data_IF_266564044997
#
_entry.id   IF_266564044997
#
_cell.length_a   1.000
_cell.length_b   1.000
_cell.length_c   1.000
_cell.angle_alpha   90.00
_cell.angle_beta   90.00
_cell.angle_gamma   90.00
#
_symmetry.space_group_name_H-M   'P 1'
#
loop_
_entity.id
_entity.type
_entity.pdbx_description
1 polymer ?
#
# COMPACT_ATOMS: atom_id res chain seq x y z
N UNK A 1 8.32 -40.43 12.55
CA UNK A 1 7.67 -39.51 13.23
C UNK A 1 7.90 -37.94 12.97
N UNK A 2 7.78 -37.50 12.18
CA UNK A 2 7.95 -36.12 11.65
C UNK A 2 7.23 -34.87 12.50
N UNK A 3 7.44 -34.53 13.54
CA UNK A 3 7.26 -33.35 14.15
C UNK A 3 7.03 -31.94 13.15
N UNK A 4 5.63 -32.00 12.60
CA UNK A 4 5.02 -30.65 11.84
C UNK A 4 5.36 -29.75 12.83
N UNK A 5 6.11 -28.57 12.85
CA UNK A 5 6.22 -27.61 13.21
C UNK A 5 5.10 -26.32 12.84
N UNK A 6 3.59 -26.95 13.50
CA UNK A 6 2.61 -25.77 13.23
C UNK A 6 3.42 -24.25 14.08
N UNK A 7 4.28 -23.50 13.15
CA UNK A 7 4.74 -22.54 13.53
C UNK A 7 3.70 -21.65 13.70
N UNK A 8 3.39 -20.91 14.53
CA UNK A 8 1.92 -19.73 15.25
C UNK A 8 2.45 -18.69 14.49
N UNK A 9 1.73 -18.82 13.16
CA UNK A 9 1.55 -16.95 12.42
C UNK A 9 1.68 -16.06 13.54
N UNK A 10 2.12 -14.96 13.24
CA UNK A 10 2.49 -13.98 14.14
C UNK A 10 1.67 -12.69 12.92
N UNK A 11 0.81 -12.43 13.57
CA UNK A 11 0.08 -11.02 13.00
C UNK A 11 0.73 -9.67 13.34
N UNK A 12 1.44 -9.16 12.40
CA UNK A 12 2.58 -7.65 12.98
C UNK A 12 1.51 -6.53 12.20
N UNK A 13 1.45 -5.56 12.62
CA UNK A 13 1.26 -3.83 12.06
C UNK A 13 2.47 -3.30 11.78
N UNK A 14 2.01 -2.68 10.43
CA UNK A 14 2.90 -1.82 10.01
C UNK A 14 2.36 -0.39 9.56
N UNK A 15 2.30 0.85 10.19
CA UNK A 15 1.87 2.08 10.10
C UNK A 15 3.05 2.83 9.70
N UNK A 16 2.58 3.91 8.49
CA UNK A 16 3.75 4.72 7.74
C UNK A 16 2.40 5.96 7.19
N UNK A 17 3.05 7.07 8.32
CA UNK A 17 2.62 8.29 7.89
C UNK A 17 3.47 9.54 6.92
N UNK A 18 2.65 10.52 5.97
CA UNK A 18 3.49 11.24 5.32
C UNK A 18 2.35 12.39 5.00
N UNK A 19 3.47 12.85 5.41
CA UNK A 19 2.53 15.07 4.81
C UNK A 19 2.26 15.18 3.53
N UNK A 20 1.47 15.42 3.01
CA UNK A 20 1.15 16.08 1.75
C UNK A 20 0.94 17.37 1.87
N UNK A 21 1.48 18.00 1.11
CA UNK A 21 1.43 19.27 1.02
C UNK A 21 -0.05 20.04 0.16
N UNK A 22 -1.41 19.16 0.36
CA UNK A 22 -2.14 19.58 -0.59
C UNK A 22 -3.46 19.51 0.51
N UNK A 23 -4.49 20.17 0.35
CA UNK A 23 -5.90 19.71 1.39
C UNK A 23 -6.38 18.61 1.20
N UNK A 24 -6.75 18.06 2.54
CA UNK A 24 -7.44 17.24 2.95
C UNK A 24 -8.10 16.28 1.48
N UNK A 25 -9.54 16.97 1.42
CA UNK A 25 -10.04 16.31 -0.29
C UNK A 25 -9.15 16.33 -1.24
N UNK A 26 -8.00 16.94 -1.37
CA UNK A 26 -7.26 16.78 -2.74
C UNK A 26 -6.40 15.39 -2.49
N UNK A 27 -6.19 15.36 -1.06
CA UNK A 27 -4.91 13.98 -0.65
C UNK A 27 -5.87 12.69 -0.73
N UNK A 28 -7.48 12.72 -0.31
CA UNK A 28 -8.32 11.80 -0.54
C UNK A 28 -8.42 11.65 -2.25
N UNK A 29 -8.66 12.96 -3.13
CA UNK A 29 -8.91 12.33 -4.28
C UNK A 29 -7.49 11.43 -5.27
N UNK A 30 -6.14 11.42 -4.17
CA UNK A 30 -4.56 11.05 -5.05
C UNK A 30 -5.16 9.60 -4.80
N UNK A 31 -5.38 9.38 -3.30
CA UNK A 31 -5.88 7.79 -2.96
C UNK A 31 -6.42 7.05 -3.81
N UNK A 32 -8.29 7.24 -3.49
CA UNK A 32 -8.93 7.13 -4.46
C UNK A 32 -8.81 6.51 -5.95
N UNK A 33 -7.95 7.81 -6.61
CA UNK A 33 -7.67 7.59 -7.93
C UNK A 33 -6.55 7.76 -8.40
N UNK A 34 -5.54 6.49 -7.43
CA UNK A 34 -4.44 6.20 -7.53
C UNK A 34 -4.35 5.23 -8.64
N UNK A 35 -3.80 5.41 -9.86
CA UNK A 35 -4.02 4.10 -10.90
C UNK A 35 -2.38 4.09 -11.84
N UNK A 36 -1.75 5.27 -11.47
CA UNK A 36 -0.35 5.35 -12.32
C UNK A 36 0.70 3.95 -11.78
N UNK A 37 1.48 3.46 -12.08
CA UNK A 37 2.52 2.89 -12.04
C UNK A 37 3.42 3.70 -11.33
N UNK A 38 3.89 4.08 -9.55
CA UNK A 38 4.94 4.36 -9.21
C UNK A 38 6.09 4.10 -9.68
N UNK A 39 7.10 5.07 -9.37
CA UNK A 39 8.43 5.16 -10.35
C UNK A 39 8.85 3.77 -9.53
N UNK A 40 10.17 3.22 -10.14
CA UNK A 40 10.65 2.61 -9.74
C UNK A 40 11.45 2.07 -8.52
N UNK A 41 11.28 0.84 -7.31
CA UNK A 41 11.99 0.92 -6.76
C UNK A 41 13.12 1.23 -6.39
N UNK A 42 14.00 1.55 -5.65
CA UNK A 42 15.77 1.84 -5.63
C UNK A 42 15.42 0.74 -5.07
N UNK A 43 17.31 0.41 -5.80
CA UNK A 43 18.11 -0.48 -5.11
C UNK A 43 18.51 -0.87 -3.57
N UNK A 44 18.49 -1.42 -2.59
CA UNK A 44 18.03 -2.94 -2.75
C UNK A 44 16.81 -3.21 -2.46
N UNK A 45 15.76 -2.39 -1.99
CA UNK A 45 14.23 -2.32 -2.01
C UNK A 45 13.64 -3.38 -3.67
N UNK A 46 14.15 -2.96 -4.71
CA UNK A 46 14.10 -3.73 -5.79
C UNK A 46 14.39 -5.24 -5.83
N UNK A 47 15.08 -5.65 -4.98
CA UNK A 47 15.62 -6.90 -5.16
C UNK A 47 15.18 -7.85 -3.74
N UNK A 48 13.90 -7.01 -2.84
CA UNK A 48 13.74 -8.00 -2.06
C UNK A 48 11.74 -8.22 -2.58
N UNK A 49 11.25 -6.81 -2.38
CA UNK A 49 9.77 -6.30 -2.72
C UNK A 49 9.36 -6.39 -4.10
N UNK A 50 8.49 -7.42 -4.46
CA UNK A 50 8.01 -7.12 -6.05
C UNK A 50 7.61 -5.29 -6.27
N UNK A 51 8.36 -5.44 -7.54
CA UNK A 51 7.62 -3.77 -7.74
C UNK A 51 6.35 -3.33 -8.18
N UNK A 52 5.76 -2.38 -7.59
CA UNK A 52 3.99 -1.85 -7.76
C UNK A 52 4.50 -1.12 -9.28
N UNK A 53 3.42 -1.65 -10.53
CA UNK A 53 3.48 -1.07 -11.72
C UNK A 53 1.99 -0.49 -11.81
N UNK A 54 1.21 -0.48 -11.20
CA UNK A 54 -0.39 0.26 -11.56
C UNK A 54 -1.28 -0.39 -10.07
N UNK A 55 -2.68 0.01 -10.49
CA UNK A 55 -4.16 -0.49 -9.64
C UNK A 55 -5.05 -0.57 -10.92
N UNK A 56 -5.67 -1.44 -11.06
CA UNK A 56 -6.78 -1.59 -11.58
C UNK A 56 -7.69 -1.78 -10.85
N UNK A 57 -8.72 -1.04 -11.43
CA UNK A 57 -10.62 -1.44 -10.71
C UNK A 57 -11.04 0.06 -10.20
N UNK A 58 -11.78 0.14 -9.89
CA UNK A 58 -12.36 1.54 -9.38
C UNK A 58 -12.85 1.58 -8.16
N UNK A 59 -12.47 2.34 -7.08
CA UNK A 59 -12.79 2.55 -6.02
C UNK A 59 -13.68 3.83 -5.16
N UNK A 60 -15.08 3.03 -5.96
CA UNK A 60 -16.32 3.67 -5.86
C UNK A 60 -17.08 3.57 -4.81
N UNK A 61 -16.58 2.73 -3.97
CA UNK A 61 -17.53 2.54 -2.22
C UNK A 61 -17.57 0.91 -1.93
N UNK A 62 -17.36 0.87 -0.62
CA UNK A 62 -17.61 0.19 -0.19
C UNK A 62 -18.14 -1.58 -1.10
N UNK A 63 -16.97 -2.42 -0.69
CA UNK A 63 -17.39 -3.71 -1.77
C UNK A 63 -16.55 -3.61 -2.90
N UNK A 64 -16.22 -2.23 -3.77
CA UNK A 64 -15.05 -2.48 -4.50
C UNK A 64 -14.09 -3.01 -4.52
N UNK A 65 -13.88 -4.18 -5.93
CA UNK A 65 -12.53 -4.65 -5.85
C UNK A 65 -11.53 -3.85 -6.52
N UNK A 66 -10.22 -3.75 -6.08
CA UNK A 66 -9.37 -3.00 -6.40
C UNK A 66 -8.09 -4.23 -6.46
N UNK A 67 -7.35 -4.58 -7.94
CA UNK A 67 -6.14 -5.16 -8.48
C UNK A 67 -5.29 -4.14 -7.78
N UNK A 68 -4.12 -4.52 -7.67
CA UNK A 68 -3.11 -3.76 -7.38
C UNK A 68 -1.89 -5.05 -8.43
N UNK A 69 -1.49 -4.33 -9.25
CA UNK A 69 -0.57 -4.78 -10.26
C UNK A 69 1.14 -4.67 -9.71
N UNK A 70 1.59 -5.81 -9.83
CA UNK A 70 3.06 -6.20 -9.49
C UNK A 70 4.05 -6.67 -10.34
N UNK A 71 5.52 -6.44 -10.22
CA UNK A 71 5.66 -7.12 -11.45
C UNK A 71 5.84 -8.90 -11.28
N UNK A 72 5.32 -9.51 -11.88
CA UNK A 72 5.55 -11.03 -11.82
C UNK A 72 4.44 -11.55 -10.66
N UNK A 73 2.97 -10.53 -10.04
CA UNK A 73 1.93 -10.93 -9.95
C UNK A 73 1.07 -9.72 -9.50
N UNK A 74 0.07 -9.96 -8.48
CA UNK A 74 -1.22 -9.07 -8.36
C UNK A 74 -1.33 -9.48 -6.69
N UNK A 75 -1.96 -8.52 -6.08
CA UNK A 75 -2.73 -8.16 -5.13
C UNK A 75 -4.24 -7.82 -4.90
N UNK A 76 -5.19 -8.78 -4.61
CA UNK A 76 -6.54 -8.20 -4.87
C UNK A 76 -6.92 -7.63 -3.80
N UNK A 77 -7.66 -6.54 -3.67
CA UNK A 77 -8.19 -5.91 -2.28
C UNK A 77 -9.59 -5.84 -2.65
N UNK A 78 -10.42 -5.72 -1.32
CA UNK A 78 -11.78 -5.11 -1.44
C UNK A 78 -12.13 -3.81 -0.16
N UNK A 79 -12.30 -3.36 -1.10
CA UNK A 79 -12.93 -1.83 -0.58
C UNK A 79 -13.76 -2.78 0.72
N UNK A 80 -13.78 -2.34 2.22
CA UNK A 80 -14.53 -2.63 3.21
C UNK A 80 -15.36 -1.34 4.16
N UNK A 81 -14.50 -0.27 3.96
CA UNK A 81 -15.14 1.15 4.52
C UNK A 81 -14.43 2.45 3.43
N UNK A 82 -15.23 2.96 3.25
CA UNK A 82 -15.17 4.32 2.72
C UNK A 82 -15.75 5.51 3.04
N UNK A 83 -15.34 6.00 3.96
CA UNK A 83 -16.11 7.54 4.78
C UNK A 83 -14.92 8.96 4.09
N UNK A 84 -15.18 8.98 3.25
CA UNK A 84 -14.71 10.43 2.39
C UNK A 84 -15.04 11.83 3.61
N UNK A 85 -13.63 12.51 3.65
CA UNK A 85 -12.45 11.98 2.66
C UNK A 85 -11.24 11.85 4.04
N UNK A 86 -11.93 11.48 4.72
CA UNK A 86 -10.80 10.58 6.21
C UNK A 86 -10.17 9.23 5.94
N UNK A 87 -11.31 8.12 6.08
CA UNK A 87 -10.70 7.19 6.15
C UNK A 87 -11.09 6.00 4.82
N UNK A 88 -10.44 5.09 4.43
CA UNK A 88 -10.23 4.22 3.38
C UNK A 88 -10.04 3.03 4.17
N UNK A 89 -10.77 1.53 4.17
CA UNK A 89 -10.18 0.36 4.88
C UNK A 89 -10.54 -0.67 3.46
N UNK A 90 -9.29 -1.46 3.53
CA UNK A 90 -9.36 -2.73 2.42
C UNK A 90 -9.04 -4.03 3.23
N UNK A 91 -9.26 -4.74 3.04
CA UNK A 91 -8.91 -6.42 2.74
C UNK A 91 -8.69 -7.08 1.63
N UNK A 92 -7.32 -7.51 2.12
CA UNK A 92 -6.81 -8.59 0.92
C UNK A 92 -7.32 -9.96 0.45
N UNK A 93 -7.98 -9.98 -0.63
CA UNK A 93 -9.01 -11.38 -1.00
C UNK A 93 -7.56 -12.57 -1.41
N UNK A 94 -7.10 -11.74 -2.47
CA UNK A 94 -5.85 -12.85 -2.54
C UNK A 94 -4.70 -11.63 -3.06
N UNK A 95 -3.23 -12.61 -2.87
CA UNK A 95 -2.11 -11.92 -2.96
C UNK A 95 -1.51 -13.60 -3.59
N UNK A 96 -1.05 -13.37 -5.06
CA UNK A 96 -0.31 -13.54 -5.70
C UNK A 96 1.56 -12.98 -6.32
N UNK A 97 2.70 -13.04 -5.42
CA UNK A 97 3.60 -12.38 -5.31
C UNK A 97 4.87 -12.33 -4.91
N UNK A 98 4.46 -13.74 -5.25
CA UNK A 98 5.74 -14.95 -4.55
C UNK A 98 6.69 -14.42 -3.49
N UNK A 99 5.96 -13.79 -2.43
CA UNK A 99 6.23 -13.95 -1.23
C UNK A 99 5.40 -14.02 0.04
N UNK A 100 4.54 -14.74 0.02
CA UNK A 100 3.37 -15.28 0.38
C UNK A 100 3.54 -16.50 1.47
N UNK A 101 4.73 -17.54 1.21
CA UNK A 101 5.38 -18.08 2.24
C UNK A 101 6.43 -17.99 3.00
N UNK A 102 6.41 -16.56 3.33
CA UNK A 102 7.14 -15.81 4.32
C UNK A 102 5.78 -14.40 4.44
N UNK A 103 5.94 -13.71 3.91
CA UNK A 103 4.88 -12.63 4.66
C UNK A 103 3.30 -13.03 3.49
N UNK A 104 2.06 -12.72 3.98
CA UNK A 104 0.81 -12.36 3.64
C UNK A 104 0.18 -11.03 4.09
N UNK A 105 -0.13 -10.17 3.16
CA UNK A 105 -1.08 -9.17 3.72
C UNK A 105 -2.62 -9.34 4.24
N UNK A 106 -3.41 -8.90 5.32
CA UNK A 106 -4.84 -9.08 5.51
C UNK A 106 -5.71 -8.35 5.33
N UNK A 107 -5.07 -6.75 6.04
CA UNK A 107 -5.84 -5.84 5.67
C UNK A 107 -5.30 -4.64 6.05
N UNK A 108 -5.61 -3.23 5.87
CA UNK A 108 -4.88 -2.16 5.87
C UNK A 108 -5.87 -1.15 5.64
N UNK A 109 -5.68 0.01 6.24
CA UNK A 109 -6.47 1.70 6.18
C UNK A 109 -5.47 2.64 5.50
N UNK A 110 -5.98 3.63 4.81
CA UNK A 110 -5.81 5.07 4.93
C UNK A 110 -6.63 5.85 6.07
N UNK A 111 -5.47 6.87 6.45
CA UNK A 111 -6.21 7.70 7.63
C UNK A 111 -5.75 8.94 6.91
N UNK A 112 -6.65 10.07 6.94
CA UNK A 112 -6.42 11.30 6.91
C UNK A 112 -6.67 12.66 7.51
N UNK A 113 -6.11 13.20 7.93
CA UNK A 113 -6.13 13.99 8.96
C UNK A 113 -5.62 15.89 8.50
N UNK A 114 -6.65 16.92 8.58
CA UNK A 114 -6.07 17.95 8.51
C UNK A 114 -4.89 18.52 9.06
N UNK A 115 -4.11 19.16 8.45
CA UNK A 115 -2.83 19.62 9.30
C UNK A 115 -2.92 21.62 8.92
N UNK A 116 -1.99 21.95 9.49
CA UNK A 116 -1.94 23.29 9.33
C UNK A 116 -1.91 23.88 7.54
N UNK A 117 -0.43 22.73 7.31
CA UNK A 117 -0.05 22.99 6.00
C UNK A 117 -0.39 21.82 5.22
N UNK A 118 -1.54 21.51 5.08
CA UNK A 118 -1.79 20.53 4.22
C UNK A 118 -2.70 19.27 5.20
N UNK A 119 -2.46 17.71 4.59
CA UNK A 119 -2.85 16.77 4.66
C UNK A 119 -2.13 15.59 5.70
N UNK A 120 -2.26 15.13 6.79
CA UNK A 120 -1.31 13.66 7.06
C UNK A 120 -2.33 12.44 6.42
N UNK A 121 -1.38 11.90 6.15
CA UNK A 121 -1.91 10.41 5.47
C UNK A 121 -0.83 9.62 6.29
N UNK A 122 -1.93 8.64 7.04
CA UNK A 122 -1.39 7.17 7.33
C UNK A 122 -1.65 6.15 6.71
N UNK A 123 -0.90 5.05 6.47
CA UNK A 123 -1.29 4.06 5.39
C UNK A 123 -0.78 3.04 6.58
N UNK A 124 -1.83 2.25 6.92
CA UNK A 124 -1.27 0.83 7.89
C UNK A 124 -1.64 -0.11 6.87
N UNK A 125 -0.94 -1.16 7.53
CA UNK A 125 -0.73 -3.01 6.91
C UNK A 125 -1.00 -4.01 7.95
N UNK A 126 -1.76 -4.35 8.48
CA UNK A 126 -1.87 -5.98 8.89
C UNK A 126 -1.44 -6.98 8.21
N UNK A 127 -0.29 -8.02 8.88
CA UNK A 127 0.22 -8.80 7.79
C UNK A 127 0.66 -10.23 8.68
N UNK A 128 0.52 -11.04 8.29
CA UNK A 128 0.96 -12.46 8.81
C UNK A 128 2.31 -12.59 8.53
N UNK A 129 3.15 -12.82 9.48
CA UNK A 129 4.52 -14.01 8.95
C UNK A 129 5.09 -15.31 9.38
N UNK A 130 5.03 -16.04 8.55
CA UNK A 130 6.01 -17.53 8.86
C UNK A 130 7.37 -17.19 8.86
N UNK A 131 8.10 -16.30 8.96
CA UNK A 131 9.75 -16.41 9.15
C UNK A 131 10.02 -16.66 10.48
N UNK A 132 10.77 -17.26 10.57
CA UNK A 132 11.90 -17.48 11.88
C UNK A 132 13.16 -17.36 11.38
N UNK A 133 14.01 -17.16 12.58
CA UNK A 133 13.59 -16.71 13.74
C UNK A 133 12.95 -15.17 13.96
N UNK A 134 11.94 -15.26 14.64
CA UNK A 134 11.13 -13.51 14.55
C UNK A 134 11.98 -12.38 15.01
N UNK A 135 13.11 -12.65 15.88
CA UNK A 135 14.06 -11.73 16.69
C UNK A 135 14.62 -11.45 15.43
N UNK A 136 14.81 -11.97 14.53
CA UNK A 136 15.68 -11.51 13.63
C UNK A 136 15.03 -10.95 12.07
N UNK A 137 13.67 -11.64 11.69
CA UNK A 137 12.53 -10.95 10.57
C UNK A 137 11.52 -9.54 10.61
N UNK A 138 11.31 -10.18 11.57
CA UNK A 138 10.42 -8.86 12.19
C UNK A 138 11.11 -7.39 11.93
N UNK A 139 12.22 -7.03 12.34
CA UNK A 139 12.78 -5.44 11.98
C UNK A 139 12.82 -5.53 10.45
N UNK A 140 13.56 -6.72 9.89
CA UNK A 140 13.80 -6.31 8.32
C UNK A 140 12.31 -6.44 7.64
N UNK A 141 11.14 -7.07 8.08
CA UNK A 141 10.02 -7.28 7.61
C UNK A 141 9.66 -6.13 7.43
N UNK A 142 9.20 -5.48 8.64
CA UNK A 142 8.93 -3.55 9.16
C UNK A 142 9.38 -2.63 8.53
N UNK A 143 10.79 -3.00 8.42
CA UNK A 143 11.54 -2.21 7.47
C UNK A 143 11.49 -2.11 5.91
N UNK A 144 11.13 -3.09 5.43
CA UNK A 144 10.84 -3.43 3.84
C UNK A 144 9.78 -3.36 4.18
N UNK A 145 8.63 -3.25 4.64
CA UNK A 145 7.29 -2.61 4.28
C UNK A 145 7.01 -1.73 4.73
N UNK A 146 7.92 -0.95 5.43
CA UNK A 146 7.70 0.91 5.60
C UNK A 146 8.13 1.50 4.95
N UNK A 147 9.64 0.88 4.14
CA UNK A 147 9.86 1.62 2.77
C UNK A 147 8.55 1.65 1.49
N UNK A 148 8.47 0.32 1.37
CA UNK A 148 7.12 0.38 0.13
C UNK A 148 6.26 1.30 0.70
N UNK A 149 5.76 1.23 1.54
CA UNK A 149 4.23 1.98 2.08
C UNK A 149 4.91 3.91 1.82
N UNK A 150 6.33 4.20 2.06
CA UNK A 150 6.52 5.45 1.62
C UNK A 150 7.33 5.86 0.32
N UNK A 151 7.28 4.63 -0.58
CA UNK A 151 7.36 4.88 -1.94
C UNK A 151 5.80 4.55 -2.25
N UNK A 152 4.82 4.35 -1.84
CA UNK A 152 3.48 4.31 -2.36
C UNK A 152 3.08 5.53 -1.85
N UNK A 153 3.02 5.89 -0.64
CA UNK A 153 2.61 7.75 -0.67
C UNK A 153 2.87 8.62 -1.35
N UNK A 154 4.80 8.69 -1.76
CA UNK A 154 5.35 9.55 -2.42
C UNK A 154 5.40 9.27 -3.92
N UNK A 155 4.74 8.46 -4.73
CA UNK A 155 3.78 8.23 -5.62
C UNK A 155 2.66 8.96 -5.76
N UNK A 156 1.26 8.91 -4.47
CA UNK A 156 0.51 9.45 -4.90
C UNK A 156 0.71 10.87 -4.73
N UNK A 157 1.54 11.15 -3.92
CA UNK A 157 2.05 12.93 -4.05
C UNK A 157 2.24 13.39 -4.97
N UNK A 158 3.14 12.62 -5.95
CA UNK A 158 3.70 13.13 -7.15
C UNK A 158 2.84 13.22 -8.34
N UNK A 159 1.59 12.63 -7.85
CA UNK A 159 0.89 12.29 -9.33
C UNK A 159 0.39 13.24 -9.91
N UNK A 160 0.10 14.84 -9.36
CA UNK A 160 -0.86 16.04 -9.67
C UNK A 160 0.16 16.17 -10.75
N UNK A 161 1.56 16.41 -10.77
CA UNK A 161 2.15 17.14 -11.78
C UNK A 161 2.14 17.10 -13.08
N UNK A 162 1.75 15.62 -13.06
CA UNK A 162 1.93 15.50 -15.05
C UNK A 162 0.82 15.02 -15.71
N UNK A 163 0.04 15.12 -14.89
CA UNK A 163 -1.82 15.57 -14.92
C UNK A 163 -1.76 16.73 -15.52
N UNK A 164 -1.70 17.41 -15.13
CA UNK A 164 -1.85 19.02 -15.62
C UNK A 164 -1.11 19.44 -16.48
N UNK A 165 0.28 18.76 -16.72
CA UNK A 165 1.18 18.93 -18.29
C UNK A 165 0.58 18.40 -19.08
N UNK A 166 0.00 17.26 -19.36
CA UNK A 166 -0.68 16.61 -20.23
C UNK A 166 -2.25 17.55 -20.82
N UNK A 167 -2.68 18.28 -19.90
CA UNK A 167 -3.79 18.83 -20.61
C UNK A 167 -3.43 20.43 -20.98
N UNK A 168 -2.03 20.82 -20.70
CA UNK A 168 -1.80 21.98 -21.22
C UNK A 168 -0.90 21.51 -22.64
N UNK A 169 -0.37 20.40 -23.06
CA UNK A 169 0.02 20.05 -24.35
C UNK A 169 -1.13 19.52 -25.59
N UNK A 170 -2.37 19.62 -24.88
CA UNK A 170 -3.40 19.49 -25.72
C UNK A 170 -4.40 20.58 -25.79
N UNK A 171 -3.46 22.08 -25.63
CA UNK A 171 -4.61 23.16 -26.36
C UNK A 171 -3.57 23.58 -27.37
#
# INVERSE_FOLDING_TARGET
>A
MARVFAGRTATELVETQSLFTVSQPEAWRRIVFYEEAPAPLRWPLRAVLPQPLGVRGEKNGAGALVQCVYRGGSLMKQVTVMAPPRTLCFRVLDQNLGIEDGVRALDGYYELAPQLEGCSVTLATHYESRMHPRWLWRPLEKYFLTQLHRHILASMQTQNERTCERQESRT
#
